data_IF_047215641680
#
_entry.id   IF_047215641680
#
_cell.length_a   1.000
_cell.length_b   1.000
_cell.length_c   1.000
_cell.angle_alpha   90.00
_cell.angle_beta   90.00
_cell.angle_gamma   90.00
#
_symmetry.space_group_name_H-M   'P 1'
#
loop_
_entity.id
_entity.type
_entity.pdbx_description
1 polymer ?
#
# COMPACT_ATOMS: atom_id res chain seq x y z
N UNK A 1 -65.18 -5.20 55.00
CA UNK A 1 -64.48 -4.45 54.10
C UNK A 1 -63.31 -4.91 53.82
N UNK A 2 -62.33 -5.39 52.87
CA UNK A 2 -61.12 -5.12 52.92
C UNK A 2 -60.73 -5.81 51.14
N UNK A 3 -60.24 -4.30 50.38
CA UNK A 3 -59.57 -4.94 48.99
C UNK A 3 -58.19 -5.22 49.48
N UNK A 4 -57.98 -6.30 48.04
CA UNK A 4 -57.09 -6.47 48.28
C UNK A 4 -56.30 -6.21 46.69
N UNK A 5 -55.03 -5.35 47.10
CA UNK A 5 -54.74 -4.54 46.15
C UNK A 5 -53.56 -5.69 45.27
N UNK A 6 -53.63 -5.14 44.30
CA UNK A 6 -52.77 -6.28 43.47
C UNK A 6 -51.35 -5.53 43.31
N UNK A 7 -50.12 -6.18 43.80
CA UNK A 7 -48.85 -5.71 43.09
C UNK A 7 -48.21 -6.53 42.22
N UNK A 8 -48.20 -5.93 41.14
CA UNK A 8 -47.57 -6.41 39.64
C UNK A 8 -46.22 -6.36 40.02
N UNK A 9 -45.24 -7.55 39.78
CA UNK A 9 -43.92 -7.17 40.04
C UNK A 9 -43.35 -7.46 38.53
N UNK A 10 -43.08 -5.40 38.36
CA UNK A 10 -42.50 -5.55 36.50
C UNK A 10 -41.04 -6.17 36.66
N UNK A 11 -40.98 -7.24 35.99
CA UNK A 11 -39.21 -7.77 35.87
C UNK A 11 -39.05 -6.66 34.63
N UNK A 12 -37.74 -6.32 35.14
CA UNK A 12 -36.91 -5.27 34.38
C UNK A 12 -35.72 -6.26 33.88
N UNK A 13 -35.68 -6.85 32.48
CA UNK A 13 -34.98 -7.30 31.75
C UNK A 13 -33.71 -6.62 31.68
N UNK A 14 -32.06 -6.87 32.31
CA UNK A 14 -31.28 -6.23 31.77
C UNK A 14 -30.16 -6.37 30.60
N UNK A 15 -30.41 -5.88 29.49
CA UNK A 15 -29.91 -6.24 28.46
C UNK A 15 -27.83 -6.32 28.66
N UNK A 16 -27.29 -7.33 28.00
CA UNK A 16 -26.33 -6.99 28.35
C UNK A 16 -25.57 -6.16 27.16
N UNK A 17 -24.67 -5.34 27.42
CA UNK A 17 -23.93 -4.36 26.74
C UNK A 17 -22.54 -4.92 25.81
N UNK A 18 -23.03 -5.81 24.83
CA UNK A 18 -21.51 -5.73 23.90
C UNK A 18 -20.72 -5.13 24.04
N UNK A 19 -19.95 -4.44 24.26
CA UNK A 19 -19.19 -3.56 23.55
C UNK A 19 -18.16 -4.11 22.57
N UNK A 20 -18.37 -4.62 21.64
CA UNK A 20 -17.52 -4.31 20.49
C UNK A 20 -16.37 -3.66 20.24
N UNK A 21 -14.79 -4.26 20.12
CA UNK A 21 -13.51 -3.44 20.22
C UNK A 21 -13.55 -2.59 18.63
N UNK A 22 -14.04 -1.56 18.48
CA UNK A 22 -13.72 -0.45 17.35
C UNK A 22 -12.79 -0.53 16.90
N UNK A 23 -12.44 -1.44 15.74
CA UNK A 23 -10.85 -1.35 14.95
C UNK A 23 -11.14 0.01 13.97
N UNK A 24 -10.25 0.49 14.08
CA UNK A 24 -9.96 1.98 13.61
C UNK A 24 -9.30 1.08 12.82
N UNK A 25 -9.57 0.79 11.64
CA UNK A 25 -8.69 0.93 10.15
C UNK A 25 -8.56 1.77 9.74
N UNK A 26 -6.81 2.25 10.01
CA UNK A 26 -6.23 3.23 9.54
C UNK A 26 -6.30 3.04 7.80
N UNK A 27 -7.12 4.18 7.51
CA UNK A 27 -7.17 4.05 6.04
C UNK A 27 -5.78 4.65 5.63
N UNK A 28 -5.05 3.75 5.18
CA UNK A 28 -3.93 3.63 4.35
C UNK A 28 -4.57 3.50 2.86
N UNK A 29 -4.75 5.13 2.22
CA UNK A 29 -5.41 4.59 0.87
C UNK A 29 -4.53 3.91 0.02
N UNK A 30 -5.50 2.90 -0.74
CA UNK A 30 -4.91 1.95 -1.84
C UNK A 30 -6.36 1.33 -2.24
N UNK A 31 -7.42 1.87 -2.51
CA UNK A 31 -8.34 1.19 -3.12
C UNK A 31 -7.56 0.58 -5.10
N UNK A 32 -7.93 -0.63 -4.88
CA UNK A 32 -7.31 -0.95 -6.28
C UNK A 32 -7.76 -2.51 -6.64
N UNK A 33 -8.70 -2.50 -7.68
CA UNK A 33 -8.57 -4.02 -8.23
C UNK A 33 -7.81 -5.09 -8.14
N UNK A 34 -7.98 -6.10 -7.45
CA UNK A 34 -6.54 -6.70 -7.25
C UNK A 34 -5.53 -7.47 -8.71
N UNK A 35 -4.34 -6.74 -9.13
CA UNK A 35 -3.75 -6.23 -10.21
C UNK A 35 -3.86 -7.81 -10.48
N UNK A 36 -4.05 -8.67 -11.90
CA UNK A 36 -3.48 -10.20 -12.44
C UNK A 36 -2.06 -10.55 -11.83
N UNK A 37 -1.91 -11.12 -11.29
CA UNK A 37 -0.27 -12.11 -10.96
C UNK A 37 0.39 -11.94 -12.19
N UNK A 38 1.20 -11.46 -12.79
CA UNK A 38 2.28 -11.49 -14.10
C UNK A 38 3.06 -12.42 -13.80
N UNK A 39 3.44 -13.37 -15.00
CA UNK A 39 4.85 -14.38 -14.43
C UNK A 39 5.72 -13.56 -14.48
N UNK A 40 7.09 -14.63 -14.00
CA UNK A 40 8.43 -13.87 -13.70
C UNK A 40 9.19 -12.66 -15.12
N UNK A 41 9.20 -11.82 -15.07
CA UNK A 41 10.12 -10.96 -15.72
C UNK A 41 8.75 -10.35 -16.92
N UNK A 42 7.19 -10.53 -16.27
CA UNK A 42 6.09 -9.44 -16.46
C UNK A 42 6.14 -8.75 -15.83
N UNK A 43 4.93 -7.84 -16.03
CA UNK A 43 4.18 -6.64 -15.17
C UNK A 43 3.05 -6.53 -16.02
N UNK A 44 1.88 -6.13 -15.65
CA UNK A 44 0.73 -6.04 -16.01
C UNK A 44 0.32 -4.26 -16.80
N UNK A 45 0.56 -4.37 -17.70
CA UNK A 45 -0.20 -3.05 -18.60
C UNK A 45 -1.77 -2.68 -18.55
N UNK A 46 -1.85 -1.54 -18.00
CA UNK A 46 -3.50 -1.27 -17.52
C UNK A 46 -3.65 -1.19 -19.08
N UNK A 47 -2.98 -0.03 -20.12
CA UNK A 47 -3.72 0.27 -21.04
C UNK A 47 -4.17 -1.04 -21.63
N UNK A 48 -3.38 -1.91 -22.06
CA UNK A 48 -3.41 -3.21 -22.90
C UNK A 48 -4.05 -4.59 -22.31
N UNK A 49 -4.71 -3.93 -20.84
CA UNK A 49 -4.98 -5.34 -19.90
C UNK A 49 -4.55 -6.74 -19.90
N UNK A 50 -3.26 -6.44 -19.89
CA UNK A 50 -2.38 -7.91 -20.51
C UNK A 50 -0.87 -7.95 -20.01
N UNK A 51 -0.63 -8.72 -19.26
CA UNK A 51 0.97 -8.96 -18.96
C UNK A 51 1.99 -8.84 -20.29
N UNK A 52 2.87 -8.17 -19.68
CA UNK A 52 3.98 -7.19 -21.20
C UNK A 52 5.26 -7.83 -20.29
N UNK A 53 6.40 -8.18 -21.45
CA UNK A 53 7.80 -7.62 -21.03
C UNK A 53 7.81 -6.39 -20.56
N UNK A 54 8.49 -5.34 -19.76
CA UNK A 54 8.68 -4.13 -19.61
C UNK A 54 10.12 -3.76 -20.07
N UNK A 55 9.59 -2.35 -21.05
CA UNK A 55 10.38 -2.17 -21.67
C UNK A 55 10.39 -0.73 -21.48
N UNK A 56 11.66 -0.15 -22.02
CA UNK A 56 11.36 1.62 -21.45
C UNK A 56 10.49 2.52 -22.74
N UNK A 57 9.82 3.24 -21.97
CA UNK A 57 8.68 3.92 -23.14
C UNK A 57 7.45 3.14 -23.64
N UNK A 58 7.79 1.85 -23.04
CA UNK A 58 6.58 0.70 -23.42
C UNK A 58 5.14 0.86 -22.58
N UNK A 59 6.03 1.69 -21.07
CA UNK A 59 4.73 2.09 -20.06
C UNK A 59 4.84 3.39 -20.18
N UNK A 60 3.70 3.37 -19.31
CA UNK A 60 4.10 5.30 -18.64
C UNK A 60 4.14 5.00 -17.20
N UNK A 61 4.75 6.47 -16.40
CA UNK A 61 5.28 6.25 -15.32
C UNK A 61 4.48 5.81 -14.40
N UNK A 62 3.23 6.20 -14.71
CA UNK A 62 2.28 5.36 -13.40
C UNK A 62 2.04 3.53 -13.64
N UNK A 63 2.15 3.54 -14.79
CA UNK A 63 2.15 1.88 -14.53
C UNK A 63 3.48 1.18 -13.97
N UNK A 64 4.35 2.16 -14.82
CA UNK A 64 5.64 1.59 -14.07
C UNK A 64 5.76 1.51 -12.16
N UNK A 65 5.26 3.28 -11.75
CA UNK A 65 5.53 2.87 -10.40
C UNK A 65 4.12 1.84 -9.71
N UNK A 66 3.43 1.20 -10.32
CA UNK A 66 2.47 0.34 -9.84
C UNK A 66 2.93 -1.20 -10.09
N UNK A 67 3.41 -1.09 -10.95
CA UNK A 67 3.80 -2.28 -11.27
C UNK A 67 5.08 -2.62 -10.35
N UNK A 68 5.69 -1.76 -10.24
CA UNK A 68 7.01 -1.37 -9.57
C UNK A 68 6.99 -1.92 -8.09
N UNK A 69 5.72 -1.35 -7.44
CA UNK A 69 5.38 -1.42 -5.80
C UNK A 69 4.93 -2.93 -5.67
N UNK A 70 4.14 -3.23 -6.75
CA UNK A 70 2.95 -4.96 -6.85
C UNK A 70 4.25 -5.77 -6.87
N UNK A 71 5.50 -5.30 -7.54
CA UNK A 71 6.40 -7.09 -7.16
C UNK A 71 7.70 -6.41 -6.26
N UNK A 72 7.73 -5.32 -5.44
CA UNK A 72 8.21 -4.78 -4.41
C UNK A 72 7.61 -5.51 -3.27
N UNK A 73 5.78 -5.68 -3.37
CA UNK A 73 5.42 -6.30 -2.27
C UNK A 73 5.32 -7.61 -2.42
N UNK A 74 5.36 -7.88 -3.50
CA UNK A 74 5.62 -9.50 -3.61
C UNK A 74 6.98 -10.19 -3.37
N UNK A 75 7.93 -9.10 -2.87
CA UNK A 75 9.21 -9.49 -2.63
C UNK A 75 10.02 -9.85 -3.95
N UNK A 76 9.83 -9.42 -4.91
CA UNK A 76 10.52 -9.53 -6.71
C UNK A 76 11.61 -8.02 -6.43
N UNK A 77 12.28 -8.12 -5.81
CA UNK A 77 12.94 -6.85 -5.44
C UNK A 77 13.89 -6.44 -6.45
N UNK A 78 14.20 -7.39 -6.98
CA UNK A 78 15.37 -6.64 -8.00
C UNK A 78 14.47 -6.60 -9.46
N UNK A 79 13.30 -7.05 -9.63
CA UNK A 79 12.49 -7.12 -10.84
C UNK A 79 12.09 -5.70 -10.68
N UNK A 80 11.67 -5.55 -9.30
CA UNK A 80 10.85 -3.87 -8.59
C UNK A 80 12.01 -3.06 -9.04
N UNK A 81 13.16 -3.10 -9.02
CA UNK A 81 14.17 -2.15 -9.47
C UNK A 81 14.48 -1.99 -10.83
N UNK A 82 14.37 -2.79 -11.70
CA UNK A 82 14.64 -3.17 -12.93
C UNK A 82 13.34 -2.34 -13.80
N UNK A 83 11.67 -2.53 -13.14
CA UNK A 83 11.14 -1.79 -13.62
C UNK A 83 10.90 -0.43 -13.58
N UNK A 84 10.93 0.01 -12.16
CA UNK A 84 10.98 1.54 -11.66
C UNK A 84 12.21 2.21 -12.54
N UNK A 85 13.46 1.53 -12.58
CA UNK A 85 14.37 2.21 -13.56
C UNK A 85 14.44 2.75 -14.63
N UNK A 86 12.35 2.03 -15.15
CA UNK A 86 12.12 2.58 -17.12
C UNK A 86 11.44 3.69 -17.11
N UNK A 87 10.88 4.03 -15.74
CA UNK A 87 10.40 5.59 -15.69
C UNK A 87 10.80 6.49 -16.47
N UNK A 88 10.10 7.19 -17.34
CA UNK A 88 10.88 8.81 -17.96
C UNK A 88 11.06 9.58 -16.94
N UNK A 89 10.14 9.97 -15.47
CA UNK A 89 10.43 10.63 -14.70
C UNK A 89 11.44 10.28 -13.60
N UNK A 90 12.39 10.42 -13.21
CA UNK A 90 13.26 9.78 -12.40
C UNK A 90 13.58 10.73 -11.18
N UNK A 91 12.73 11.71 -11.36
CA UNK A 91 12.20 12.71 -9.86
C UNK A 91 11.12 12.06 -9.11
N UNK A 92 9.82 11.66 -9.82
CA UNK A 92 9.16 11.01 -8.83
C UNK A 92 9.52 10.27 -8.03
N UNK A 93 8.96 10.80 -6.62
CA UNK A 93 8.76 10.98 -5.50
C UNK A 93 8.60 9.20 -4.79
N UNK A 94 7.39 8.82 -5.38
CA UNK A 94 6.71 7.49 -5.52
C UNK A 94 7.41 6.60 -5.60
N UNK A 95 8.54 6.68 -7.25
CA UNK A 95 9.23 5.70 -7.81
C UNK A 95 10.53 6.20 -6.80
N UNK A 96 11.21 6.92 -6.50
CA UNK A 96 12.20 6.82 -5.82
C UNK A 96 11.85 5.94 -4.80
N UNK A 97 11.02 6.35 -3.98
CA UNK A 97 10.46 5.42 -2.36
C UNK A 97 10.25 4.07 -2.60
N UNK A 98 9.74 3.29 -3.72
CA UNK A 98 9.95 2.31 -4.12
C UNK A 98 11.04 1.46 -4.64
N UNK A 99 12.28 2.34 -5.40
CA UNK A 99 13.22 2.40 -5.47
C UNK A 99 14.12 2.03 -4.28
N UNK A 100 14.10 3.07 -3.28
CA UNK A 100 14.62 2.69 -2.11
C UNK A 100 14.28 1.33 -0.84
N UNK A 101 13.07 1.09 -1.12
CA UNK A 101 12.17 0.43 -0.45
C UNK A 101 13.17 -1.19 -1.01
N UNK A 102 12.74 -0.94 -2.43
CA UNK A 102 13.25 -2.67 -3.07
C UNK A 102 14.69 -2.65 -2.98
N UNK A 103 15.97 -1.79 -2.72
CA UNK A 103 16.92 -1.52 -2.66
C UNK A 103 17.56 -2.05 -0.99
N UNK A 104 16.27 -1.46 -0.30
CA UNK A 104 17.15 -1.69 1.10
C UNK A 104 16.60 -3.58 1.25
N UNK A 105 14.90 -4.02 0.92
CA UNK A 105 14.74 -5.52 1.23
C UNK A 105 16.08 -6.23 0.34
N UNK A 106 16.73 -5.73 -0.79
CA UNK A 106 17.68 -6.58 -1.53
C UNK A 106 18.99 -6.20 -0.85
N UNK A 107 19.00 -5.64 0.46
CA UNK A 107 20.48 -5.82 1.05
C UNK A 107 21.13 -4.55 0.72
N UNK A 108 20.90 -4.04 -0.02
CA UNK A 108 21.47 -2.62 -0.51
C UNK A 108 21.17 -1.44 0.05
N UNK A 109 21.36 -1.32 1.77
CA UNK A 109 20.76 -0.90 2.38
C UNK A 109 21.43 0.91 2.14
N UNK A 110 22.56 0.79 1.65
CA UNK A 110 22.62 2.24 1.67
C UNK A 110 22.40 3.10 0.01
N UNK A 111 22.24 2.46 -0.44
CA UNK A 111 21.33 2.47 -1.71
C UNK A 111 20.01 3.39 -1.64
N UNK A 112 19.45 1.84 -1.11
CA UNK A 112 18.10 2.76 -0.59
C UNK A 112 17.81 3.38 0.44
N UNK A 113 19.12 4.07 1.17
CA UNK A 113 18.87 5.69 2.24
C UNK A 113 18.40 6.36 0.95
N UNK A 114 19.61 6.34 0.00
CA UNK A 114 20.27 7.38 -0.64
C UNK A 114 18.95 8.20 -1.57
N UNK A 115 18.49 6.98 -2.43
CA UNK A 115 17.00 7.26 -2.99
C UNK A 115 15.67 7.72 -1.98
N UNK A 116 15.93 7.80 -1.02
CA UNK A 116 15.07 8.18 0.54
C UNK A 116 14.84 9.67 0.32
N UNK A 117 16.54 9.62 0.65
CA UNK A 117 17.09 11.35 0.79
C UNK A 117 16.69 12.23 -0.49
N UNK A 118 16.68 11.34 -1.56
CA UNK A 118 16.25 12.01 -2.97
C UNK A 118 15.15 12.61 -3.04
N UNK A 119 14.28 11.55 -2.59
CA UNK A 119 12.83 11.37 -2.69
C UNK A 119 12.38 13.07 -1.27
N UNK A 120 13.03 13.17 -0.08
CA UNK A 120 13.00 13.78 0.33
C UNK A 120 13.53 15.64 -0.22
N UNK A 121 14.73 14.83 -1.10
CA UNK A 121 15.17 16.47 -1.62
C UNK A 121 14.10 17.24 -2.58
N UNK A 122 13.83 16.09 -3.73
CA UNK A 122 12.55 16.64 -4.69
C UNK A 122 11.20 17.32 -3.68
N UNK A 123 10.92 16.84 -2.88
CA UNK A 123 9.38 16.98 -2.35
C UNK A 123 9.57 16.58 -0.78
N UNK A 124 10.07 17.70 0.07
CA UNK A 124 10.48 17.64 1.13
C UNK A 124 9.11 17.10 2.13
N UNK A 125 7.99 17.22 1.57
CA UNK A 125 6.60 16.70 1.86
C UNK A 125 6.10 15.48 1.59
N UNK A 126 6.99 14.56 0.81
CA UNK A 126 6.90 13.38 0.44
C UNK A 126 7.65 12.17 1.96
N UNK A 127 6.58 12.81 3.08
CA UNK A 127 6.98 12.12 4.72
C UNK A 127 6.77 10.98 4.31
N UNK A 128 6.36 10.48 3.55
CA UNK A 128 6.30 8.48 3.64
C UNK A 128 7.71 8.08 3.63
N UNK A 129 8.61 8.65 3.51
CA UNK A 129 10.52 8.16 3.29
C UNK A 129 10.45 8.34 4.57
N UNK A 130 9.93 9.23 5.66
CA UNK A 130 10.83 9.93 6.77
C UNK A 130 10.84 8.61 7.70
N UNK A 131 10.02 7.78 7.96
CA UNK A 131 10.07 6.39 8.80
C UNK A 131 11.17 5.34 8.31
N UNK A 132 12.15 5.67 7.43
CA UNK A 132 13.00 4.55 7.08
C UNK A 132 14.49 5.79 7.21
N UNK A 133 14.23 6.75 7.52
CA UNK A 133 15.29 7.65 7.64
C UNK A 133 16.01 7.54 8.97
#
# INVERSE_FOLDING_TARGET
MRRRLLIQVMAIAALPLFVAPAFTAGEGGGGGDQTPKCKKGEVWDKKKQKCVTPKYGMLDDDNIYEAGHDLAMAGRYDEAIAVLSLAANKQDPRILNYLGYSHRHSGRITVGLGYYEEALRINPDYTLVREYL
#
